data_IF_307281490867
#
_entry.id   IF_307281490867
#
_cell.length_a   1.000
_cell.length_b   1.000
_cell.length_c   1.000
_cell.angle_alpha   90.00
_cell.angle_beta   90.00
_cell.angle_gamma   90.00
#
_symmetry.space_group_name_H-M   'P 1'
#
loop_
_entity.id
_entity.type
_entity.pdbx_description
1 polymer ?
#
# COMPACT_ATOMS: atom_id res chain seq x y z
N UNK A 1 -26.12 5.80 21.03
CA UNK A 1 -25.32 5.79 20.12
C UNK A 1 -25.55 7.08 19.61
N UNK A 2 -24.38 7.76 19.19
CA UNK A 2 -24.00 8.97 18.70
C UNK A 2 -23.05 9.19 17.59
N UNK A 3 -23.63 8.79 16.65
CA UNK A 3 -22.95 9.10 15.30
C UNK A 3 -22.14 10.32 15.22
N UNK A 4 -20.52 10.34 15.45
CA UNK A 4 -19.67 11.89 14.93
C UNK A 4 -20.37 11.68 13.32
N UNK A 5 -21.42 12.95 12.98
CA UNK A 5 -21.30 13.08 11.09
C UNK A 5 -20.29 13.90 11.39
N UNK A 6 -18.89 13.40 10.76
CA UNK A 6 -18.17 14.10 10.37
C UNK A 6 -18.14 15.33 9.66
N UNK A 7 -17.91 16.53 10.08
CA UNK A 7 -18.46 17.92 8.90
C UNK A 7 -17.32 17.82 7.58
N UNK A 8 -18.22 18.71 6.26
CA UNK A 8 -17.63 18.36 5.26
C UNK A 8 -16.15 19.04 5.27
N UNK A 9 -15.87 19.94 6.03
CA UNK A 9 -14.54 20.31 6.23
C UNK A 9 -13.67 19.10 7.00
N UNK A 10 -14.06 18.21 7.46
CA UNK A 10 -13.31 17.29 8.22
C UNK A 10 -13.24 15.67 6.67
N UNK A 11 -14.45 16.20 5.81
CA UNK A 11 -14.25 15.00 4.75
C UNK A 11 -12.52 15.61 3.57
N UNK A 12 -13.04 16.40 3.22
CA UNK A 12 -11.81 17.75 2.74
C UNK A 12 -10.57 17.49 2.96
N UNK A 13 -10.15 17.45 3.95
CA UNK A 13 -8.87 17.38 4.64
C UNK A 13 -8.26 15.93 3.91
N UNK A 14 -8.77 14.73 4.58
CA UNK A 14 -8.18 13.41 4.08
C UNK A 14 -7.88 13.30 2.61
N UNK A 15 -8.77 13.83 1.96
CA UNK A 15 -9.01 14.25 0.37
C UNK A 15 -7.66 14.26 -0.45
N UNK A 16 -7.55 15.76 -0.24
CA UNK A 16 -6.39 17.08 -0.64
C UNK A 16 -4.65 16.05 -0.06
N UNK A 17 -4.75 15.60 1.35
CA UNK A 17 -3.32 14.74 1.83
C UNK A 17 -3.25 13.40 0.74
N UNK A 18 -4.61 12.87 0.52
CA UNK A 18 -4.28 11.82 -0.54
C UNK A 18 -4.02 12.15 -1.73
N UNK A 19 -4.27 13.18 -2.21
CA UNK A 19 -4.05 13.44 -3.93
C UNK A 19 -2.29 14.19 -3.91
N UNK A 20 -2.01 15.10 -3.16
CA UNK A 20 -0.88 15.85 -2.89
C UNK A 20 0.47 15.20 -2.38
N UNK A 21 0.07 14.15 -1.32
CA UNK A 21 0.90 13.59 -0.73
C UNK A 21 1.16 11.77 -0.65
N UNK A 22 0.10 11.15 -1.88
CA UNK A 22 0.54 9.69 -2.22
C UNK A 22 0.38 9.47 -3.43
N UNK A 23 1.08 8.47 -3.87
CA UNK A 23 1.15 8.48 -5.39
C UNK A 23 0.63 6.71 -5.19
N UNK A 24 -0.30 6.50 -6.23
CA UNK A 24 -0.57 5.46 -6.42
C UNK A 24 0.28 4.40 -7.93
N UNK A 25 0.13 2.97 -7.39
CA UNK A 25 1.39 2.42 -8.48
C UNK A 25 0.21 1.73 -8.42
N UNK A 26 -0.05 0.77 -9.74
CA UNK A 26 -1.06 -0.06 -10.17
C UNK A 26 0.09 -1.41 -10.58
N UNK A 27 0.25 -2.68 -10.12
CA UNK A 27 0.84 -3.83 -10.82
C UNK A 27 -0.64 -4.78 -11.44
N UNK A 28 -0.54 -5.44 -12.36
CA UNK A 28 -1.44 -6.62 -12.82
C UNK A 28 -0.18 -7.83 -12.90
N UNK A 29 -1.62 -8.47 -12.33
CA UNK A 29 -1.05 -10.13 -12.89
C UNK A 29 -1.61 -10.90 -13.61
N UNK A 30 -0.79 -11.70 -14.12
CA UNK A 30 -1.68 -12.50 -15.36
C UNK A 30 -1.80 -13.58 -14.92
N UNK A 31 -2.20 -14.43 -15.93
CA UNK A 31 -2.58 -15.70 -15.61
C UNK A 31 -1.46 -16.92 -14.94
N UNK A 32 -0.66 -16.47 -15.43
CA UNK A 32 0.89 -17.27 -14.97
C UNK A 32 1.11 -16.80 -13.23
N UNK A 33 0.95 -15.59 -12.93
CA UNK A 33 1.10 -15.44 -11.52
C UNK A 33 0.34 -15.45 -10.51
N UNK A 34 -0.44 -16.51 -10.72
CA UNK A 34 -2.01 -16.78 -10.13
C UNK A 34 -1.53 -17.63 -8.77
N UNK A 35 -0.63 -18.07 -8.77
CA UNK A 35 -0.12 -18.93 -7.07
C UNK A 35 0.84 -17.26 -6.58
N UNK A 36 1.02 -16.35 -7.30
CA UNK A 36 1.73 -14.88 -6.55
C UNK A 36 0.84 -14.36 -6.31
N UNK A 37 -0.40 -14.29 -7.22
CA UNK A 37 -1.45 -13.61 -6.56
C UNK A 37 -2.11 -14.22 -5.37
N UNK A 38 -2.71 -15.26 -5.15
CA UNK A 38 -3.18 -15.85 -4.09
C UNK A 38 -2.21 -15.77 -2.91
N UNK A 39 -0.95 -15.89 -2.96
CA UNK A 39 -0.11 -15.58 -2.07
C UNK A 39 -0.35 -13.99 -1.08
N UNK A 40 -0.22 -13.36 -2.24
CA UNK A 40 -0.94 -11.96 -1.95
C UNK A 40 -2.36 -11.99 -1.17
N UNK A 41 -2.77 -12.30 -1.73
CA UNK A 41 -4.85 -12.53 -1.18
C UNK A 41 -4.90 -13.05 -0.03
N UNK A 42 -4.08 -13.95 0.23
CA UNK A 42 -3.68 -14.44 1.78
C UNK A 42 -3.56 -13.74 2.90
N UNK A 43 -2.62 -12.47 2.66
CA UNK A 43 -2.40 -11.52 4.03
C UNK A 43 -3.75 -10.82 4.27
N UNK A 44 -3.76 -10.14 5.16
CA UNK A 44 -4.26 -9.58 5.87
C UNK A 44 -4.69 -8.30 5.78
N UNK A 45 -3.00 -7.91 4.92
CA UNK A 45 -2.09 -5.67 4.97
C UNK A 45 -1.73 -6.24 3.44
N UNK A 46 -1.88 -6.24 2.48
CA UNK A 46 -1.28 -6.42 1.20
C UNK A 46 -0.58 -5.14 0.93
N UNK A 47 -1.07 -4.11 1.17
CA UNK A 47 0.00 -2.88 0.99
C UNK A 47 0.86 -2.72 1.93
N UNK A 48 0.78 -3.10 3.01
CA UNK A 48 1.92 -3.34 4.21
C UNK A 48 2.60 -3.93 3.83
N UNK A 49 2.15 -5.30 3.47
CA UNK A 49 3.27 -6.73 2.99
C UNK A 49 4.65 -6.29 2.07
N UNK A 50 3.54 -5.75 0.93
CA UNK A 50 4.30 -5.44 -0.21
C UNK A 50 5.15 -4.45 0.10
N UNK A 51 4.91 -3.28 0.65
CA UNK A 51 6.16 -2.42 1.39
C UNK A 51 7.12 -2.74 1.93
N UNK A 52 6.97 -3.92 2.95
CA UNK A 52 7.47 -4.38 3.68
C UNK A 52 8.83 -5.32 2.99
N UNK A 53 8.39 -5.58 1.96
CA UNK A 53 9.51 -6.19 0.78
C UNK A 53 9.92 -5.59 0.02
N UNK A 54 9.51 -4.50 -0.19
CA UNK A 54 10.24 -3.29 -0.64
C UNK A 54 11.56 -2.23 0.12
N UNK A 55 11.31 -2.26 1.59
CA UNK A 55 11.98 -2.16 2.19
C UNK A 55 12.87 -3.00 2.55
N UNK A 56 12.73 -4.07 2.53
CA UNK A 56 13.70 -5.03 3.18
C UNK A 56 14.60 -5.46 1.79
N UNK A 57 14.25 -5.43 0.76
CA UNK A 57 15.07 -5.51 -0.72
C UNK A 57 15.60 -3.93 -0.75
N UNK A 58 15.60 -2.86 -0.38
CA UNK A 58 16.11 -1.43 -0.57
C UNK A 58 17.09 -1.72 0.31
N UNK A 59 16.86 -2.41 1.85
CA UNK A 59 18.20 -2.56 2.81
C UNK A 59 18.94 -3.99 2.35
N UNK A 60 18.63 -4.94 1.47
CA UNK A 60 19.59 -5.94 0.46
C UNK A 60 20.62 -5.15 -0.22
N UNK A 61 20.18 -4.36 -1.09
CA UNK A 61 20.91 -3.35 -2.46
C UNK A 61 21.72 -2.16 -1.64
N UNK A 62 21.68 -1.89 -0.70
CA UNK A 62 22.74 -1.11 0.82
C UNK A 62 23.86 -2.06 1.16
N UNK A 63 23.82 -3.58 1.37
CA UNK A 63 24.80 -3.89 2.11
C UNK A 63 26.04 -4.97 1.02
N UNK A 64 25.52 -4.27 -0.31
CA UNK A 64 26.53 -5.03 -1.19
C UNK A 64 27.95 -3.81 -1.96
N UNK A 65 28.06 -2.39 -0.66
CA UNK A 65 28.97 -1.58 -1.27
C UNK A 65 29.75 -1.69 0.03
N UNK A 66 30.62 -2.84 -0.02
CA UNK A 66 31.73 -3.10 1.06
C UNK A 66 32.82 -4.46 0.80
#
# INVERSE_FOLDING_TARGET
MYTVTASEAQKRAPAKYQREKMQLRTVKFGPNDADILAHLDARPNKAGYIKALIRADMGRAGGDEG
#
